data_IF_419824905143
#
_entry.id   IF_419824905143
#
_cell.length_a   1.000
_cell.length_b   1.000
_cell.length_c   1.000
_cell.angle_alpha   90.00
_cell.angle_beta   90.00
_cell.angle_gamma   90.00
#
_symmetry.space_group_name_H-M   'P 1'
#
loop_
_entity.id
_entity.type
_entity.pdbx_description
1 polymer ?
#
# COMPACT_ATOMS: atom_id res chain seq x y z
N UNK A 1 -34.09 16.74 -7.74
CA UNK A 1 -33.10 16.67 -6.71
C UNK A 1 -31.73 15.75 -6.85
N UNK A 2 -30.69 16.19 -7.10
CA UNK A 2 -29.54 15.68 -6.91
C UNK A 2 -29.35 14.83 -6.15
N UNK A 3 -29.13 13.66 -6.08
CA UNK A 3 -28.63 12.65 -5.11
C UNK A 3 -26.81 12.98 -4.58
N UNK A 4 -26.96 13.34 -3.10
CA UNK A 4 -25.57 13.93 -2.92
C UNK A 4 -25.25 12.10 -2.31
N UNK A 5 -23.89 12.13 -3.87
CA UNK A 5 -23.10 10.86 -3.53
C UNK A 5 -22.27 11.09 -2.53
N UNK A 6 -22.56 10.68 -1.25
CA UNK A 6 -21.55 10.39 -0.14
C UNK A 6 -20.10 10.05 -0.74
N UNK A 7 -19.33 10.81 -0.49
CA UNK A 7 -17.46 10.86 -0.99
C UNK A 7 -17.17 9.71 -0.45
N UNK A 8 -17.40 8.97 0.66
CA UNK A 8 -16.69 8.18 1.74
C UNK A 8 -16.95 6.63 1.34
N UNK A 9 -17.76 6.48 0.13
CA UNK A 9 -18.13 4.76 -0.38
C UNK A 9 -17.62 4.45 -1.58
N UNK A 10 -16.67 5.46 -2.58
CA UNK A 10 -16.31 5.19 -3.80
C UNK A 10 -15.52 4.31 -3.74
N UNK A 11 -15.72 2.95 -4.69
CA UNK A 11 -14.18 2.35 -4.77
C UNK A 11 -13.51 3.20 -5.56
N UNK A 12 -12.66 3.51 -5.38
CA UNK A 12 -11.00 4.02 -6.38
C UNK A 12 -10.59 2.88 -6.85
N UNK A 13 -10.61 2.94 -7.88
CA UNK A 13 -9.96 2.28 -9.06
C UNK A 13 -8.80 3.13 -9.26
N UNK A 14 -7.61 2.59 -9.11
CA UNK A 14 -6.21 3.32 -8.87
C UNK A 14 -5.64 3.32 -10.42
N UNK A 15 -6.18 4.29 -11.04
CA UNK A 15 -6.39 4.60 -12.66
C UNK A 15 -5.60 3.91 -13.56
N UNK A 16 -6.08 2.54 -13.49
CA UNK A 16 -5.59 0.88 -14.21
C UNK A 16 -3.85 0.94 -13.40
N UNK A 17 -3.62 1.16 -12.82
CA UNK A 17 -2.07 0.95 -12.27
C UNK A 17 -2.21 -0.39 -11.48
N UNK A 18 -1.23 -1.38 -11.73
CA UNK A 18 -1.36 -2.56 -11.07
C UNK A 18 -0.63 -2.33 -9.31
N UNK A 19 -1.10 -3.69 -9.05
CA UNK A 19 -0.87 -3.67 -7.04
C UNK A 19 -0.74 -5.36 -7.28
N UNK A 20 0.63 -5.73 -6.96
CA UNK A 20 0.96 -6.73 -7.01
C UNK A 20 0.00 -7.13 -5.27
N UNK A 21 -1.04 -8.63 -5.34
CA UNK A 21 -1.91 -9.27 -4.09
C UNK A 21 -1.56 -10.49 -4.37
N UNK A 22 -1.44 -11.26 -3.51
CA UNK A 22 -1.79 -12.94 -3.05
C UNK A 22 -3.27 -13.29 -2.06
N UNK A 23 -3.92 -13.95 -2.15
CA UNK A 23 -4.77 -14.75 -1.12
C UNK A 23 -3.91 -15.23 0.01
N UNK A 24 -3.50 -14.81 0.97
CA UNK A 24 -3.03 -15.43 2.50
C UNK A 24 -4.10 -15.34 3.67
N UNK A 25 -4.26 -16.49 4.30
CA UNK A 25 -5.31 -16.68 5.19
C UNK A 25 -6.39 -16.71 4.63
N UNK A 26 -7.03 -16.68 3.61
CA UNK A 26 -8.44 -16.01 3.46
C UNK A 26 -8.79 -14.90 3.23
N UNK A 27 -7.56 -13.44 3.42
CA UNK A 27 -7.36 -12.20 3.25
C UNK A 27 -6.74 -11.74 2.07
N UNK A 28 -7.02 -10.58 1.39
CA UNK A 28 -6.09 -10.22 0.39
C UNK A 28 -4.79 -9.19 1.09
N UNK A 29 -3.73 -10.04 0.41
CA UNK A 29 -2.67 -9.00 0.97
C UNK A 29 -2.05 -8.48 -0.50
N UNK A 30 -1.68 -6.92 0.30
CA UNK A 30 -1.04 -5.78 -1.25
C UNK A 30 0.01 -5.79 -0.68
N UNK A 31 1.03 -5.40 -2.06
CA UNK A 31 2.60 -4.59 -2.38
C UNK A 31 2.63 -3.21 -1.19
N UNK A 32 2.34 -3.41 -0.18
CA UNK A 32 2.86 -1.45 -0.24
C UNK A 32 3.70 -0.69 -0.47
N UNK A 33 4.77 -1.32 -1.42
CA UNK A 33 5.47 -0.32 -1.94
C UNK A 33 4.69 0.11 -3.59
N UNK A 34 4.40 -1.12 -4.26
CA UNK A 34 3.38 -0.98 -5.42
C UNK A 34 1.66 0.11 -4.96
N UNK A 35 1.85 0.45 -3.62
CA UNK A 35 0.43 1.19 -3.10
C UNK A 35 0.99 2.53 -3.35
N UNK A 36 2.39 2.68 -2.51
CA UNK A 36 3.06 4.06 -2.27
C UNK A 36 2.97 4.39 -3.90
N UNK A 37 3.64 3.54 -4.52
CA UNK A 37 3.98 3.66 -6.05
C UNK A 37 2.72 4.76 -6.94
N UNK A 38 1.96 3.63 -6.38
CA UNK A 38 0.33 4.59 -7.14
C UNK A 38 -0.44 5.71 -6.75
N UNK A 39 0.15 5.82 -5.35
CA UNK A 39 -0.65 7.32 -5.20
C UNK A 39 0.31 8.27 -5.20
N UNK A 40 1.53 7.96 -4.88
CA UNK A 40 2.83 9.15 -5.14
C UNK A 40 3.13 9.50 -6.20
N UNK A 41 3.05 8.43 -7.71
CA UNK A 41 3.89 8.47 -8.66
C UNK A 41 5.34 8.53 -8.48
N UNK A 42 5.97 8.42 -7.63
CA UNK A 42 7.12 8.43 -7.19
C UNK A 42 8.15 6.97 -7.94
N UNK A 43 9.13 7.85 -8.65
CA UNK A 43 10.15 7.35 -8.90
C UNK A 43 10.76 6.08 -8.07
N UNK A 44 11.30 6.67 -7.04
CA UNK A 44 11.43 5.64 -5.68
C UNK A 44 10.89 5.23 -4.55
N UNK A 45 10.02 4.15 -5.25
CA UNK A 45 9.13 4.01 -3.85
C UNK A 45 9.61 3.47 -2.76
N UNK A 46 10.50 2.89 -3.19
CA UNK A 46 11.12 1.86 -1.94
C UNK A 46 11.70 2.94 -1.29
N UNK A 47 12.38 3.84 -1.28
CA UNK A 47 12.87 4.84 -0.80
C UNK A 47 11.83 5.30 0.31
N UNK A 48 10.90 5.73 -0.22
CA UNK A 48 9.52 6.54 0.07
C UNK A 48 9.29 5.71 1.25
N UNK A 49 9.05 4.34 1.29
CA UNK A 49 8.57 3.02 2.26
C UNK A 49 10.00 3.46 3.00
N UNK A 50 11.23 3.51 2.96
CA UNK A 50 12.29 3.26 4.04
C UNK A 50 12.34 4.47 4.86
N UNK A 51 11.91 5.73 4.38
CA UNK A 51 12.22 6.75 5.04
C UNK A 51 10.51 6.82 5.90
N UNK A 52 9.48 5.99 5.04
CA UNK A 52 8.41 6.30 6.39
C UNK A 52 8.66 5.63 7.31
N UNK A 53 9.01 4.13 7.11
CA UNK A 53 9.52 3.33 8.43
C UNK A 53 10.31 3.79 9.61
N UNK A 54 11.45 4.51 8.89
CA UNK A 54 12.01 5.25 10.19
C UNK A 54 10.72 6.57 10.90
N UNK A 55 10.32 7.12 10.19
CA UNK A 55 9.59 8.23 10.49
C UNK A 55 8.21 7.90 11.79
N UNK A 56 7.76 6.53 11.06
CA UNK A 56 6.98 5.85 12.15
C UNK A 56 7.45 5.01 13.31
N UNK A 57 8.94 4.63 13.18
CA UNK A 57 9.65 4.38 14.27
C UNK A 57 10.39 5.13 15.30
N UNK A 58 9.87 6.16 14.44
CA UNK A 58 10.82 7.53 15.70
C UNK A 58 9.86 7.96 16.94
N UNK A 59 8.63 7.99 15.81
CA UNK A 59 7.58 9.17 16.17
C UNK A 59 6.12 8.08 17.37
N UNK A 60 6.63 6.70 16.81
CA UNK A 60 5.38 5.89 17.28
C UNK A 60 6.11 4.68 17.61
N UNK A 61 7.49 4.08 18.24
CA UNK A 61 8.21 3.15 17.98
C UNK A 61 7.64 2.09 17.45
N UNK A 62 6.91 2.00 16.49
CA UNK A 62 6.40 0.78 15.39
C UNK A 62 7.31 0.34 14.71
N UNK A 63 8.14 -0.97 14.83
CA UNK A 63 8.88 -1.39 13.76
C UNK A 63 8.06 -2.10 12.23
N UNK A 64 7.68 -1.35 11.72
CA UNK A 64 6.82 -1.74 10.55
C UNK A 64 7.37 -2.82 9.60
N UNK A 65 8.99 -3.30 9.86
CA UNK A 65 9.55 -4.65 9.40
C UNK A 65 8.70 -5.18 9.72
N UNK A 66 8.59 -5.93 11.36
CA UNK A 66 7.92 -6.61 11.90
C UNK A 66 6.56 -7.44 11.35
N UNK A 67 5.89 -6.42 10.98
CA UNK A 67 4.46 -6.10 10.51
C UNK A 67 4.55 -6.52 9.35
N UNK A 68 5.05 -5.70 8.09
CA UNK A 68 4.84 -5.71 6.66
C UNK A 68 6.30 -6.53 6.36
N UNK A 69 6.31 -7.58 6.19
CA UNK A 69 6.66 -8.65 5.41
C UNK A 69 7.13 -8.48 4.17
N UNK A 70 8.35 -8.86 3.28
CA UNK A 70 8.57 -8.54 2.41
C UNK A 70 7.64 -9.37 1.70
N UNK A 71 6.85 -8.88 0.39
CA UNK A 71 5.70 -9.76 -0.54
C UNK A 71 6.87 -10.94 -1.79
N UNK A 72 7.62 -11.63 -1.18
CA UNK A 72 7.98 -12.44 -2.50
C UNK A 72 7.10 -12.73 -3.71
N UNK A 73 7.97 -12.26 -4.99
CA UNK A 73 7.35 -12.80 -6.07
C UNK A 73 6.99 -14.43 -5.77
N UNK A 74 5.62 -15.16 -6.28
CA UNK A 74 6.36 -16.82 -6.32
C UNK A 74 6.99 -16.74 -7.90
N UNK A 75 8.00 -17.33 -7.33
CA UNK A 75 8.73 -17.68 -8.64
C UNK A 75 8.39 -19.05 -9.09
N UNK A 76 7.19 -19.01 -10.09
CA UNK A 76 7.21 -19.73 -11.30
C UNK A 76 7.88 -20.16 -12.09
#
# INVERSE_FOLDING_TARGET
METIENPENHIVLFKGKTIRRIIFQKEWWFSVVDVIKTLTDSVNSNDYWYKMKIRVSMEDGIQLSTICRQLKKEIN
#
